data_IF_314782075193
#
_entry.id   IF_314782075193
#
_cell.length_a   1.000
_cell.length_b   1.000
_cell.length_c   1.000
_cell.angle_alpha   90.00
_cell.angle_beta   90.00
_cell.angle_gamma   90.00
#
_symmetry.space_group_name_H-M   'P 1'
#
loop_
_entity.id
_entity.type
_entity.pdbx_description
1 polymer ?
#
# COMPACT_ATOMS: atom_id res chain seq x y z
N UNK A 1 2.85 -19.16 24.10
CA UNK A 1 1.63 -20.06 24.31
C UNK A 1 1.43 -20.37 25.76
N UNK A 2 0.25 -20.89 26.30
CA UNK A 2 0.45 -21.05 27.80
C UNK A 2 -0.44 -22.60 27.88
N UNK A 3 0.39 -23.51 28.95
CA UNK A 3 -0.75 -24.79 29.14
C UNK A 3 -1.23 -24.70 29.85
N UNK A 4 -2.81 -25.03 28.99
CA UNK A 4 -4.47 -25.06 29.69
C UNK A 4 -4.40 -26.52 30.36
N UNK A 5 -5.10 -26.50 31.90
CA UNK A 5 -5.89 -27.93 32.16
C UNK A 5 -6.83 -27.59 31.60
N UNK A 6 -7.37 -29.20 31.85
CA UNK A 6 -8.92 -29.46 31.54
C UNK A 6 -10.22 -28.52 31.80
N UNK A 7 -9.89 -27.77 32.83
CA UNK A 7 -10.64 -26.79 33.46
C UNK A 7 -10.64 -25.11 33.43
N UNK A 8 -9.80 -24.93 31.84
CA UNK A 8 -9.21 -23.70 31.25
C UNK A 8 -7.99 -22.52 32.23
N UNK A 9 -7.93 -23.74 33.28
CA UNK A 9 -6.29 -22.97 34.01
C UNK A 9 -5.59 -22.82 33.30
N UNK A 10 -4.57 -21.45 33.42
CA UNK A 10 -3.88 -21.62 33.21
C UNK A 10 -2.42 -22.15 33.72
N UNK A 11 -1.49 -23.34 33.70
CA UNK A 11 -1.20 -24.17 34.77
C UNK A 11 0.28 -23.59 34.45
N UNK A 12 0.64 -22.47 33.40
CA UNK A 12 2.00 -22.22 32.98
C UNK A 12 1.99 -21.85 31.71
N UNK A 13 3.17 -21.03 31.25
CA UNK A 13 3.44 -19.94 30.10
C UNK A 13 4.65 -20.30 29.60
N UNK A 14 4.98 -20.09 28.43
CA UNK A 14 5.96 -20.82 27.93
C UNK A 14 7.12 -19.04 27.75
N UNK A 15 8.42 -18.97 27.79
CA UNK A 15 8.81 -18.24 27.91
C UNK A 15 10.41 -18.20 27.01
N UNK A 16 10.24 -19.43 26.51
CA UNK A 16 11.09 -19.91 25.52
C UNK A 16 11.42 -20.42 23.89
N UNK A 17 10.28 -20.29 23.94
CA UNK A 17 9.94 -21.00 22.24
C UNK A 17 9.99 -19.10 21.35
N UNK A 18 9.92 -19.62 20.13
CA UNK A 18 10.09 -18.69 18.84
C UNK A 18 8.94 -19.04 18.23
N UNK A 19 8.20 -17.55 17.93
CA UNK A 19 7.32 -17.78 16.72
C UNK A 19 7.57 -17.03 15.74
N UNK A 20 8.03 -17.68 14.37
CA UNK A 20 8.58 -17.53 13.30
C UNK A 20 7.78 -17.18 11.90
N UNK A 21 7.53 -15.98 11.60
CA UNK A 21 6.59 -15.32 10.07
C UNK A 21 7.63 -15.79 9.05
N UNK A 22 7.11 -16.76 7.94
CA UNK A 22 7.26 -16.50 6.45
C UNK A 22 6.13 -16.31 5.43
N UNK A 23 6.61 -15.89 4.16
CA UNK A 23 5.74 -15.96 3.43
C UNK A 23 5.61 -17.01 2.52
N UNK A 24 4.36 -17.62 1.81
CA UNK A 24 4.38 -18.36 1.40
C UNK A 24 5.06 -17.82 -0.66
N UNK A 25 5.80 -18.60 -0.97
CA UNK A 25 6.38 -17.99 -2.20
C UNK A 25 5.75 -19.03 -3.20
N UNK A 26 5.23 -20.05 -3.09
CA UNK A 26 4.41 -21.42 -3.75
C UNK A 26 3.21 -20.83 -4.14
N UNK A 27 3.01 -21.09 -5.22
CA UNK A 27 1.44 -21.02 -5.98
C UNK A 27 1.20 -19.76 -6.54
N UNK A 28 2.32 -18.84 -6.26
CA UNK A 28 1.87 -17.17 -6.06
C UNK A 28 1.21 -16.97 -7.63
N UNK A 29 0.45 -16.59 -8.44
CA UNK A 29 -0.42 -15.49 -9.61
C UNK A 29 0.93 -15.46 -10.35
N UNK A 30 0.49 -14.97 -11.78
CA UNK A 30 1.69 -14.22 -12.49
C UNK A 30 1.73 -13.10 -12.03
N UNK A 31 1.23 -12.22 -11.64
CA UNK A 31 1.74 -10.95 -11.44
C UNK A 31 2.32 -10.84 -9.73
N UNK A 32 2.18 -11.60 -9.08
CA UNK A 32 2.81 -12.03 -7.95
C UNK A 32 4.36 -12.63 -7.79
N UNK A 33 4.49 -13.23 -8.95
CA UNK A 33 6.07 -13.57 -9.12
C UNK A 33 6.74 -12.34 -9.91
N UNK A 34 5.97 -11.44 -10.07
CA UNK A 34 7.46 -10.51 -10.97
C UNK A 34 7.76 -9.69 -9.95
N UNK A 35 7.13 -9.72 -9.23
CA UNK A 35 8.12 -8.69 -7.46
C UNK A 35 7.36 -9.71 -6.57
N UNK A 36 8.36 -10.75 -6.32
CA UNK A 36 8.09 -12.06 -4.94
C UNK A 36 8.04 -11.39 -3.70
N UNK A 37 7.26 -11.82 -2.85
CA UNK A 37 6.92 -11.29 -1.46
C UNK A 37 8.38 -11.43 -0.57
N UNK A 38 8.92 -10.21 -0.01
CA UNK A 38 10.04 -10.18 0.85
C UNK A 38 9.37 -9.74 2.33
N UNK A 39 10.20 -10.73 3.41
CA UNK A 39 9.89 -10.11 4.85
C UNK A 39 10.96 -9.25 4.66
N UNK A 40 10.50 -8.29 5.66
CA UNK A 40 12.23 -7.43 5.73
C UNK A 40 11.87 -6.81 7.22
N UNK A 41 13.00 -7.13 8.42
CA UNK A 41 13.56 -6.80 9.13
C UNK A 41 13.24 -8.17 10.26
N UNK A 42 13.08 -8.59 11.36
CA UNK A 42 12.86 -10.06 12.40
C UNK A 42 11.88 -10.83 11.59
N UNK A 43 11.92 -12.52 11.35
CA UNK A 43 11.15 -13.31 11.34
C UNK A 43 11.29 -14.58 12.68
N UNK A 44 11.95 -14.21 13.38
CA UNK A 44 12.15 -14.71 14.61
C UNK A 44 11.78 -14.29 15.70
N UNK A 45 10.90 -14.45 16.60
CA UNK A 45 10.25 -13.72 17.64
C UNK A 45 10.15 -14.47 19.29
N UNK A 46 10.76 -14.39 20.24
CA UNK A 46 10.72 -15.04 21.37
C UNK A 46 9.71 -14.86 22.28
N UNK A 47 9.07 -16.05 22.45
CA UNK A 47 7.73 -16.31 23.82
C UNK A 47 8.30 -15.60 24.81
N UNK A 48 7.51 -14.49 25.62
CA UNK A 48 7.77 -13.98 26.95
C UNK A 48 6.60 -14.17 27.73
N UNK A 49 6.68 -15.10 29.00
CA UNK A 49 4.89 -15.28 29.61
C UNK A 49 4.24 -16.00 28.62
N UNK A 50 4.18 -16.59 27.40
CA UNK A 50 3.13 -16.89 27.09
C UNK A 50 2.95 -15.79 25.44
N UNK A 51 3.33 -14.64 25.39
CA UNK A 51 2.98 -13.77 24.61
C UNK A 51 4.28 -13.68 23.70
N UNK A 52 4.18 -13.79 22.33
CA UNK A 52 4.97 -13.14 21.61
C UNK A 52 4.76 -11.89 20.76
N UNK A 53 5.94 -10.80 20.72
CA UNK A 53 5.54 -9.58 20.55
C UNK A 53 6.17 -9.36 18.75
N UNK A 54 5.56 -9.28 18.19
CA UNK A 54 5.92 -9.39 16.50
C UNK A 54 6.08 -7.49 15.88
N UNK A 55 7.10 -6.90 16.19
CA UNK A 55 7.40 -5.77 15.57
C UNK A 55 8.17 -5.54 14.46
N UNK A 56 8.17 -4.07 13.95
CA UNK A 56 9.29 -3.97 12.40
C UNK A 56 9.47 -4.86 11.67
N UNK A 57 8.16 -5.87 11.32
CA UNK A 57 7.87 -6.30 10.27
C UNK A 57 7.52 -5.66 8.85
N UNK A 58 8.09 -5.67 7.76
CA UNK A 58 7.47 -4.61 6.72
C UNK A 58 7.29 -6.17 5.23
N UNK A 59 6.27 -6.04 5.20
CA UNK A 59 5.35 -7.00 3.98
C UNK A 59 5.66 -6.41 2.49
N UNK A 60 6.71 -6.95 1.61
CA UNK A 60 6.26 -5.97 0.56
C UNK A 60 6.75 -7.30 -0.63
N UNK A 61 6.28 -6.67 -2.35
CA UNK A 61 6.13 -7.80 -3.17
C UNK A 61 5.06 -6.75 -3.94
N UNK A 62 4.35 -7.34 -4.80
CA UNK A 62 4.38 -6.62 -6.28
C UNK A 62 2.76 -6.15 -5.55
N UNK A 63 2.31 -4.72 -6.02
CA UNK A 63 1.52 -3.91 -5.77
C UNK A 63 -0.16 -4.87 -6.18
N UNK A 64 -0.88 -4.33 -5.28
CA UNK A 64 -2.19 -5.47 -5.80
C UNK A 64 -2.39 -6.71 -5.87
N UNK A 65 -0.80 -7.63 -5.60
CA UNK A 65 -1.16 -9.01 -5.31
C UNK A 65 -1.42 -9.20 -3.81
N UNK A 66 -1.64 -10.13 -3.47
CA UNK A 66 -2.15 -11.13 -2.31
C UNK A 66 -0.76 -12.37 -2.10
N UNK A 67 -0.67 -12.25 -0.80
CA UNK A 67 0.26 -13.06 -0.16
C UNK A 67 -0.04 -13.65 1.17
N UNK A 68 -0.03 -15.06 1.16
CA UNK A 68 0.19 -15.67 2.17
C UNK A 68 1.26 -15.89 2.95
N UNK A 69 0.78 -15.12 4.43
CA UNK A 69 1.96 -15.29 5.49
C UNK A 69 1.73 -16.09 6.27
N UNK A 70 2.56 -17.15 6.97
CA UNK A 70 2.19 -18.13 8.32
C UNK A 70 2.94 -17.83 9.53
N UNK A 71 2.61 -18.29 10.07
CA UNK A 71 3.25 -17.70 11.69
C UNK A 71 3.46 -19.18 12.49
N UNK A 72 4.48 -19.62 12.34
CA UNK A 72 4.76 -21.11 12.97
C UNK A 72 5.13 -20.81 14.91
N UNK A 73 5.33 -21.96 15.75
CA UNK A 73 5.86 -21.62 16.56
C UNK A 73 6.50 -23.34 17.13
N UNK A 74 7.95 -22.93 17.69
CA UNK A 74 8.24 -24.78 18.26
C UNK A 74 7.70 -24.61 19.35
N UNK A 75 6.85 -23.41 20.24
CA UNK A 75 6.03 -24.23 21.61
C UNK A 75 5.17 -24.97 21.68
N UNK A 76 4.34 -25.18 20.45
CA UNK A 76 3.42 -25.62 20.14
C UNK A 76 3.72 -27.44 20.14
N UNK A 77 3.79 -28.15 20.93
CA UNK A 77 4.03 -29.88 20.39
C UNK A 77 2.84 -30.51 19.94
N UNK A 78 2.93 -30.92 18.76
CA UNK A 78 2.23 -31.19 17.85
C UNK A 78 1.58 -32.77 18.30
N UNK A 79 2.57 -33.21 18.90
CA UNK A 79 2.46 -34.70 19.57
C UNK A 79 0.92 -34.86 21.01
N UNK A 80 1.03 -33.98 21.39
CA UNK A 80 0.25 -33.79 22.67
C UNK A 80 -0.86 -34.24 21.69
N UNK A 81 -1.79 -35.34 22.86
CA UNK A 81 -3.13 -35.56 22.22
C UNK A 81 -3.83 -34.58 22.02
N UNK A 82 -4.53 -33.52 22.80
CA UNK A 82 -4.83 -32.16 22.85
C UNK A 82 -4.77 -31.22 21.40
N UNK A 83 -3.79 -31.25 21.07
CA UNK A 83 -3.38 -30.89 19.89
C UNK A 83 -3.97 -31.92 18.72
N UNK A 84 -3.37 -33.23 18.81
CA UNK A 84 -3.48 -34.07 17.33
C UNK A 84 -5.15 -33.82 17.76
N UNK A 85 -6.34 -33.63 18.77
CA UNK A 85 -7.71 -33.61 18.56
C UNK A 85 -8.40 -32.12 18.22
N UNK A 86 -7.14 -31.22 18.50
CA UNK A 86 -7.36 -29.73 17.85
C UNK A 86 -7.52 -30.10 16.35
N UNK A 87 -6.51 -30.55 15.77
CA UNK A 87 -5.83 -30.64 14.12
C UNK A 87 -7.26 -31.57 13.87
N UNK A 88 -7.70 -32.28 14.11
CA UNK A 88 -8.57 -33.36 13.63
C UNK A 88 -9.86 -32.32 13.22
N UNK A 89 -10.14 -31.65 14.80
CA UNK A 89 -11.37 -30.70 14.64
C UNK A 89 -11.51 -29.72 13.58
N UNK A 90 -9.94 -28.93 13.58
CA UNK A 90 -10.12 -27.90 12.38
C UNK A 90 -9.84 -28.68 10.80
N UNK A 91 -9.58 -29.86 10.79
CA UNK A 91 -8.81 -30.26 9.40
C UNK A 91 -7.61 -29.67 8.90
N UNK A 92 -6.88 -29.87 10.06
CA UNK A 92 -5.85 -29.17 10.10
C UNK A 92 -4.79 -30.53 10.18
N UNK A 93 -3.33 -29.95 9.38
CA UNK A 93 -1.77 -31.18 9.54
C UNK A 93 -1.08 -30.82 10.64
N UNK A 94 -1.32 -28.80 10.69
CA UNK A 94 -0.59 -28.79 11.70
C UNK A 94 -1.49 -27.38 12.44
N UNK A 95 -0.71 -26.52 13.53
CA UNK A 95 -1.18 -25.53 14.01
C UNK A 95 -0.82 -23.93 13.88
N UNK A 96 -0.16 -24.03 12.84
CA UNK A 96 0.14 -22.85 12.42
C UNK A 96 -1.27 -21.48 11.51
N UNK A 97 -0.99 -20.28 12.15
CA UNK A 97 -1.40 -19.36 11.92
C UNK A 97 -1.42 -18.54 10.25
N UNK A 98 -2.17 -18.34 9.73
CA UNK A 98 -2.27 -18.35 8.37
C UNK A 98 -2.88 -16.77 7.60
N UNK A 99 -2.25 -16.14 7.91
CA UNK A 99 -2.51 -14.44 7.18
C UNK A 99 -2.49 -14.21 5.68
N UNK A 100 -3.73 -13.51 5.24
CA UNK A 100 -4.13 -12.98 3.71
C UNK A 100 -3.85 -11.74 4.18
N UNK A 101 -2.13 -11.21 3.16
CA UNK A 101 -2.31 -10.03 3.68
C UNK A 101 -2.43 -9.35 1.74
N UNK A 102 -3.19 -8.57 1.33
CA UNK A 102 -3.79 -8.03 0.45
C UNK A 102 -2.80 -6.79 -0.25
N UNK A 103 -1.86 -6.69 -0.79
CA UNK A 103 -1.38 -5.26 -0.96
C UNK A 103 -1.73 -4.09 -1.61
N UNK A 104 -1.90 -3.11 -1.24
CA UNK A 104 -2.31 -2.01 -2.54
C UNK A 104 -1.50 -2.04 -3.46
N UNK A 105 -1.86 -1.25 -4.58
CA UNK A 105 -1.94 -0.94 -5.56
C UNK A 105 -1.11 0.56 -5.60
N UNK A 106 0.08 0.78 -6.16
CA UNK A 106 0.42 2.11 -6.09
C UNK A 106 -0.16 3.74 -6.78
N UNK A 107 -0.06 4.61 -5.96
CA UNK A 107 -1.42 5.84 -6.25
C UNK A 107 0.08 7.19 -6.91
N UNK A 108 -1.05 7.79 -7.94
CA UNK A 108 -0.32 9.22 -7.94
C UNK A 108 0.21 9.57 -7.12
N UNK A 109 1.85 10.13 -7.32
CA UNK A 109 2.40 10.64 -6.20
C UNK A 109 3.35 9.52 -5.68
N UNK A 110 3.44 8.70 -5.49
CA UNK A 110 4.08 7.53 -5.45
C UNK A 110 5.18 6.87 -6.64
N UNK A 111 6.35 6.45 -6.31
CA UNK A 111 7.12 5.80 -6.72
C UNK A 111 7.39 4.24 -6.84
N UNK A 112 7.24 3.27 -7.63
CA UNK A 112 7.22 1.71 -8.12
C UNK A 112 8.82 1.69 -7.89
N UNK A 113 9.40 0.71 -6.55
CA UNK A 113 10.85 0.42 -6.38
C UNK A 113 10.81 -1.19 -7.15
N UNK A 114 11.77 -1.42 -7.35
CA UNK A 114 11.66 -2.72 -7.75
C UNK A 114 12.16 -3.55 -6.97
N UNK A 115 12.47 -3.19 -5.37
CA UNK A 115 11.73 -4.35 -4.39
C UNK A 115 10.13 -4.64 -4.29
N UNK A 116 9.33 -3.92 -4.97
CA UNK A 116 7.84 -4.37 -4.74
C UNK A 116 7.18 -3.59 -3.40
N UNK A 117 7.85 -1.85 -3.69
CA UNK A 117 7.47 -1.09 -2.60
C UNK A 117 6.55 0.01 -3.24
N UNK A 118 5.80 0.78 -2.93
CA UNK A 118 5.49 1.92 -3.23
C UNK A 118 5.67 2.94 -2.15
N UNK A 119 6.51 3.87 -2.68
CA UNK A 119 7.28 5.14 -1.73
C UNK A 119 6.63 6.29 -2.26
N UNK A 120 6.00 7.42 -1.28
CA UNK A 120 5.62 8.66 -1.68
C UNK A 120 6.75 9.31 -2.08
N UNK A 121 6.87 10.46 -3.30
CA UNK A 121 7.93 11.09 -3.79
C UNK A 121 8.31 12.47 -2.96
N UNK A 122 9.47 12.50 -2.40
CA UNK A 122 9.73 13.50 -1.22
C UNK A 122 9.98 14.79 -2.05
N UNK A 123 10.48 15.48 -1.06
CA UNK A 123 10.52 16.71 -1.90
C UNK A 123 11.45 17.38 -2.98
N UNK A 124 10.95 18.32 -3.60
CA UNK A 124 11.79 18.65 -4.97
C UNK A 124 11.53 17.31 -5.77
N UNK A 125 10.64 16.16 -5.35
CA UNK A 125 10.31 15.52 -6.94
C UNK A 125 8.94 15.10 -6.81
N UNK A 126 8.20 14.28 -7.74
CA UNK A 126 7.00 14.53 -8.02
C UNK A 126 6.44 13.11 -9.21
N UNK A 127 5.31 12.72 -8.79
CA UNK A 127 4.42 11.75 -9.74
C UNK A 127 3.32 11.74 -9.90
N UNK A 128 2.34 12.13 -11.44
CA UNK A 128 1.46 12.06 -12.17
C UNK A 128 1.28 11.36 -12.31
N UNK A 129 1.30 9.95 -12.44
CA UNK A 129 0.96 8.60 -12.90
C UNK A 129 1.03 7.99 -11.46
N UNK A 130 -0.04 7.05 -11.96
CA UNK A 130 -0.25 5.84 -11.09
C UNK A 130 1.44 4.91 -11.88
N UNK A 131 1.83 4.52 -11.15
CA UNK A 131 2.97 3.64 -11.43
C UNK A 131 2.81 2.33 -11.49
N UNK A 132 2.48 1.36 -12.68
CA UNK A 132 2.03 -0.14 -12.39
C UNK A 132 3.68 -1.14 -12.82
N UNK A 133 4.91 -0.54 -12.95
CA UNK A 133 5.98 -0.95 -13.27
C UNK A 133 6.97 0.03 -12.67
N UNK A 134 8.30 -0.52 -11.71
CA UNK A 134 9.19 -0.18 -11.13
C UNK A 134 9.61 1.13 -12.07
N UNK A 135 9.68 2.75 -11.67
CA UNK A 135 9.95 3.77 -12.21
C UNK A 135 10.32 4.65 -10.58
N UNK A 136 10.99 5.90 -11.09
CA UNK A 136 11.29 6.81 -9.90
C UNK A 136 10.34 7.83 -10.20
N UNK A 137 10.31 9.00 -8.79
CA UNK A 137 9.72 10.08 -9.27
C UNK A 137 10.87 11.00 -10.30
N UNK A 138 10.09 12.01 -10.66
CA UNK A 138 10.56 13.15 -11.55
C UNK A 138 10.64 14.19 -10.40
N UNK A 139 12.27 14.54 -11.33
CA UNK A 139 12.93 16.06 -10.46
C UNK A 139 11.79 16.85 -11.31
N UNK A 140 11.22 18.12 -9.99
CA UNK A 140 10.96 19.51 -9.89
C UNK A 140 11.64 20.33 -10.73
N UNK A 141 10.80 20.86 -11.64
CA UNK A 141 11.49 21.86 -12.25
C UNK A 141 11.31 23.28 -12.09
N UNK A 142 12.28 23.25 -10.65
CA UNK A 142 11.96 24.62 -9.89
C UNK A 142 12.23 26.07 -10.36
N UNK A 143 12.68 26.11 -11.25
CA UNK A 143 12.42 27.21 -12.36
C UNK A 143 10.95 27.42 -12.59
N UNK A 144 9.88 26.58 -12.76
CA UNK A 144 8.45 26.99 -13.05
C UNK A 144 7.91 26.77 -12.21
N UNK A 145 7.88 25.25 -11.33
CA UNK A 145 6.96 24.67 -10.28
C UNK A 145 7.98 24.76 -9.02
N UNK A 146 6.87 24.56 -8.08
CA UNK A 146 6.81 24.26 -6.84
C UNK A 146 6.24 23.25 -6.79
N UNK A 147 7.37 21.49 -5.92
CA UNK A 147 7.12 20.32 -5.32
C UNK A 147 7.00 20.41 -4.12
N UNK A 148 5.87 19.79 -3.25
CA UNK A 148 5.59 19.46 -1.87
C UNK A 148 6.06 17.84 -1.93
N UNK A 149 6.52 17.25 -2.84
CA UNK A 149 6.84 15.46 -2.94
C UNK A 149 4.92 15.37 -3.23
N UNK A 150 4.73 13.95 -3.35
CA UNK A 150 3.74 13.15 -3.71
C UNK A 150 3.34 13.66 -5.76
N UNK A 151 2.04 13.66 -5.44
CA UNK A 151 1.84 14.14 -6.47
C UNK A 151 1.16 15.95 -6.31
N UNK A 152 1.52 16.66 -5.30
CA UNK A 152 1.32 18.06 -4.96
C UNK A 152 2.69 19.35 -5.57
N UNK A 153 2.49 19.49 -7.10
CA UNK A 153 3.30 20.06 -7.83
C UNK A 153 2.35 21.24 -8.09
N UNK A 154 2.46 22.45 -8.30
CA UNK A 154 2.17 23.52 -8.87
C UNK A 154 2.99 24.83 -9.59
N UNK A 155 2.87 25.39 -10.50
CA UNK A 155 3.33 26.50 -11.23
C UNK A 155 3.75 27.57 -10.38
N UNK A 156 4.67 28.21 -10.26
CA UNK A 156 5.14 29.55 -9.92
C UNK A 156 4.51 30.49 -10.63
N UNK A 157 4.68 31.70 -9.83
CA UNK A 157 3.86 32.82 -10.31
C UNK A 157 4.48 33.40 -11.98
N UNK A 158 3.24 33.27 -12.75
CA UNK A 158 3.50 33.28 -14.03
C UNK A 158 3.70 32.19 -15.38
N UNK A 159 3.70 31.26 -14.23
CA UNK A 159 3.55 29.97 -15.30
C UNK A 159 2.60 29.18 -14.96
N UNK A 160 1.27 28.15 -16.40
CA UNK A 160 0.46 27.01 -15.86
C UNK A 160 0.94 26.15 -16.89
N UNK A 161 -0.02 25.46 -16.15
CA UNK A 161 0.27 23.99 -16.08
C UNK A 161 -0.67 23.55 -17.11
N UNK A 162 -0.61 22.96 -18.53
CA UNK A 162 -1.17 22.49 -19.03
C UNK A 162 -2.26 21.36 -18.99
N UNK A 163 -1.39 20.13 -18.25
CA UNK A 163 -2.42 18.74 -18.12
C UNK A 163 -1.97 18.83 -16.54
N UNK A 164 -3.05 18.26 -15.90
CA UNK A 164 -2.54 17.05 -14.79
C UNK A 164 -2.23 15.97 -14.83
N UNK A 165 -1.90 15.22 -15.95
CA UNK A 165 -0.99 14.21 -15.55
C UNK A 165 0.19 14.45 -16.73
N UNK A 166 0.58 15.46 -16.69
CA UNK A 166 1.65 15.85 -17.64
C UNK A 166 2.69 17.15 -16.46
N UNK A 167 3.52 17.38 -16.54
CA UNK A 167 4.71 17.83 -15.56
C UNK A 167 5.07 19.15 -17.11
N UNK A 168 4.01 19.71 -17.49
CA UNK A 168 4.60 20.47 -18.11
C UNK A 168 4.04 22.21 -18.46
N UNK A 169 4.84 22.94 -18.19
CA UNK A 169 4.60 24.07 -17.62
C UNK A 169 4.87 25.13 -18.70
N UNK A 170 3.69 26.08 -19.02
CA UNK A 170 4.19 27.14 -19.78
C UNK A 170 4.07 28.62 -19.14
N UNK A 171 5.34 29.67 -19.76
CA UNK A 171 4.97 31.53 -19.37
C UNK A 171 3.80 31.50 -19.73
N UNK A 172 3.21 32.30 -18.90
CA UNK A 172 2.32 33.13 -19.14
C UNK A 172 2.29 34.47 -19.68
N UNK A 173 2.03 34.95 -20.49
CA UNK A 173 2.27 36.50 -20.84
C UNK A 173 0.55 36.61 -20.73
N UNK A 174 0.68 37.90 -19.98
CA UNK A 174 -0.39 38.88 -19.76
C UNK A 174 -1.91 38.85 -20.57
N UNK A 175 -1.40 38.72 -22.15
CA UNK A 175 -2.59 38.40 -23.09
C UNK A 175 -2.72 36.76 -23.75
N UNK A 176 -2.77 35.87 -22.98
CA UNK A 176 -2.49 34.52 -23.25
C UNK A 176 -4.04 33.49 -22.72
N UNK A 177 -4.56 34.90 -21.60
CA UNK A 177 -5.82 34.29 -20.65
C UNK A 177 -6.97 33.91 -21.41
N UNK A 178 -7.04 35.23 -22.88
CA UNK A 178 -8.36 35.21 -23.39
C UNK A 178 -8.15 34.19 -24.41
N UNK A 179 -6.85 33.84 -25.43
CA UNK A 179 -7.01 32.72 -25.99
C UNK A 179 -7.73 31.43 -25.40
N UNK A 180 -6.63 30.99 -24.26
CA UNK A 180 -6.59 30.00 -23.63
C UNK A 180 -7.73 29.35 -23.12
N UNK A 181 -8.90 30.13 -22.54
CA UNK A 181 -10.11 30.64 -22.10
C UNK A 181 -11.36 29.60 -23.23
N UNK A 182 -10.86 30.52 -24.13
CA UNK A 182 -11.55 30.62 -25.72
C UNK A 182 -11.49 29.11 -26.01
N UNK A 183 -10.77 28.64 -25.82
CA UNK A 183 -10.43 26.98 -26.75
C UNK A 183 -11.22 25.93 -26.37
N UNK A 184 -11.44 26.30 -24.56
CA UNK A 184 -11.83 25.24 -23.91
C UNK A 184 -13.15 25.43 -23.65
N UNK A 185 -13.72 26.81 -23.08
CA UNK A 185 -15.34 27.34 -23.63
C UNK A 185 -16.24 26.29 -24.72
N UNK A 186 -15.32 27.06 -25.82
CA UNK A 186 -15.78 26.23 -27.51
C UNK A 186 -16.47 24.51 -27.20
N UNK A 187 -15.09 23.93 -26.29
CA UNK A 187 -15.61 22.59 -26.43
C UNK A 187 -17.05 22.01 -25.49
N UNK A 188 -16.94 22.89 -24.22
CA UNK A 188 -18.18 22.45 -23.14
C UNK A 188 -19.25 22.73 -23.40
N UNK A 189 -19.45 23.85 -24.90
CA UNK A 189 -21.08 24.19 -25.04
C UNK A 189 -21.42 23.18 -26.18
N UNK A 190 -20.88 21.77 -26.81
CA UNK A 190 -21.47 20.77 -27.22
C UNK A 190 -21.54 19.78 -26.75
N UNK A 191 -21.80 19.64 -25.03
CA UNK A 191 -21.94 18.32 -24.68
C UNK A 191 -23.04 18.73 -23.42
N UNK A 192 -24.19 18.98 -23.56
CA UNK A 192 -25.35 18.90 -22.31
C UNK A 192 -25.77 19.92 -22.00
N UNK A 193 -27.06 19.70 -22.99
CA UNK A 193 -28.37 20.56 -22.60
C UNK A 193 -28.53 20.02 -21.16
N UNK A 194 -28.50 20.90 -19.68
CA UNK A 194 -29.20 20.48 -18.95
C UNK A 194 -30.48 21.35 -18.28
N UNK A 195 -31.44 20.55 -18.49
CA UNK A 195 -32.85 21.15 -18.52
C UNK A 195 -32.94 22.26 -17.16
N UNK A 196 -33.64 23.38 -17.56
CA UNK A 196 -34.05 24.52 -16.60
C UNK A 196 -35.43 23.86 -15.69
N UNK A 197 -34.46 23.18 -14.62
CA UNK A 197 -35.09 23.78 -13.27
C UNK A 197 -34.54 23.17 -12.07
N UNK A 198 -33.58 24.03 -11.87
CA UNK A 198 -32.91 24.18 -10.59
C UNK A 198 -32.34 25.95 -10.13
N UNK A 199 -33.07 26.31 -9.44
CA UNK A 199 -32.92 28.06 -9.11
C UNK A 199 -32.11 27.45 -7.51
N UNK A 200 -30.91 27.72 -6.97
CA UNK A 200 -30.39 28.23 -6.05
C UNK A 200 -30.19 29.36 -5.72
N UNK A 201 -31.13 30.03 -4.71
CA UNK A 201 -30.49 31.29 -4.48
C UNK A 201 -29.54 31.13 -3.29
N UNK A 202 -29.27 32.27 -3.69
CA UNK A 202 -28.01 33.30 -2.64
C UNK A 202 -28.57 34.15 -1.54
N UNK A 203 -28.82 33.79 -0.33
CA UNK A 203 -29.21 34.83 0.74
C UNK A 203 -27.98 35.40 1.31
N UNK A 204 -27.72 36.52 1.61
CA UNK A 204 -26.67 37.45 2.07
C UNK A 204 -26.45 36.86 3.58
#
# INVERSE_FOLDING_TARGET
MALIDQYGQIVGSDSNSKVRISIQTSDLDEKANKYPGILQGSSDFQASSGVAIINDVIITGTPGSTYHVSFSSNGIDLQKQSNKKAMQLLNKTNLDFSLDIHLRECKEGEQFTSAGKCIECQDNTYSLIKMIEPSSCENCPAEKALCLGGANIGPLPGYWRKSNTKGFFVRTVAKDIQETMITNVINVQNFGKIPSDYQLSFSE
#
